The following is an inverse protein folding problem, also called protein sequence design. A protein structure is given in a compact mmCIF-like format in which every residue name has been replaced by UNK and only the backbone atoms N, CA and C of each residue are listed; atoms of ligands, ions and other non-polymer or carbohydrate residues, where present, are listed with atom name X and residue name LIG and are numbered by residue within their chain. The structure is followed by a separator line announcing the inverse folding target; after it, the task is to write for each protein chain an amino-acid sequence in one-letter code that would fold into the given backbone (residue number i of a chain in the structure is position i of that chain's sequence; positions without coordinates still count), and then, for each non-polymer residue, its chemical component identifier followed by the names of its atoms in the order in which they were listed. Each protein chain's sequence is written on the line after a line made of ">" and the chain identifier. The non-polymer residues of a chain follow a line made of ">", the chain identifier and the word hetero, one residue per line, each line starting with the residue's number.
data_IF_441277208001
#
_entry.id   IF_441277208001
#
_cell.length_a   1.000
_cell.length_b   1.000
_cell.length_c   1.000
_cell.angle_alpha   90.00
_cell.angle_beta   90.00
_cell.angle_gamma   90.00
#
_symmetry.space_group_name_H-M   'P 1'
#
loop_
_entity.id
_entity.type
_entity.pdbx_description
1 polymer ?
#
# COMPACT_ATOMS: atom_id res chain seq x y z
N UNK A 1 -20.78 -48.07 -0.93
CA UNK A 1 -19.73 -47.03 -1.86
C UNK A 1 -19.58 -45.85 -1.09
N UNK A 2 -18.38 -45.85 -0.36
CA UNK A 2 -18.45 -44.60 0.13
C UNK A 2 -17.21 -43.41 -0.54
N UNK A 3 -17.95 -42.34 -1.45
CA UNK A 3 -17.05 -41.77 -1.92
C UNK A 3 -16.69 -40.68 -0.77
N UNK A 4 -15.60 -41.07 -0.19
CA UNK A 4 -14.78 -40.20 0.24
C UNK A 4 -14.79 -38.88 -0.57
N UNK A 5 -15.34 -37.24 -0.43
CA UNK A 5 -15.34 -36.36 -1.07
C UNK A 5 -13.78 -35.51 -0.48
N UNK A 6 -12.80 -36.15 -1.48
CA UNK A 6 -11.50 -35.05 -1.32
C UNK A 6 -11.89 -33.86 -1.48
N UNK A 7 -11.31 -33.23 -0.47
CA UNK A 7 -12.20 -31.56 0.17
C UNK A 7 -10.28 -31.43 -0.29
N UNK A 8 -10.65 -30.84 -1.83
CA UNK A 8 -9.38 -29.89 -2.30
C UNK A 8 -9.38 -28.49 -1.11
N UNK A 9 -7.90 -28.91 -0.40
CA UNK A 9 -7.20 -28.23 0.17
C UNK A 9 -7.19 -26.33 -0.94
N UNK A 10 -7.71 -25.60 -0.80
CA UNK A 10 -7.38 -24.65 -1.31
C UNK A 10 -5.77 -24.11 -0.76
N UNK A 11 -4.79 -24.48 -1.44
CA UNK A 11 -3.79 -24.27 -0.87
C UNK A 11 -3.67 -22.46 -0.95
N UNK A 12 -3.87 -22.18 -0.08
CA UNK A 12 -4.04 -20.14 -0.10
C UNK A 12 -2.57 -19.81 -0.34
N UNK A 13 -1.97 -19.60 -1.35
CA UNK A 13 -0.58 -18.72 -1.75
C UNK A 13 -0.95 -17.56 -0.60
N UNK A 14 0.53 -17.99 0.15
CA UNK A 14 0.74 -16.54 0.81
C UNK A 14 0.15 -15.36 0.28
N UNK A 15 0.17 -14.36 0.83
CA UNK A 15 0.20 -12.97 0.56
C UNK A 15 0.96 -12.64 0.15
N UNK A 16 1.58 -12.33 -1.48
CA UNK A 16 2.65 -11.66 -2.24
C UNK A 16 3.28 -10.53 -1.71
N UNK A 17 4.41 -10.19 -1.04
CA UNK A 17 4.45 -8.46 -0.80
C UNK A 17 4.29 -8.14 -2.27
N UNK A 18 4.16 -7.02 -2.35
CA UNK A 18 4.34 -5.90 -4.09
C UNK A 18 4.79 -5.03 -3.49
N UNK A 19 5.30 -4.87 -2.45
CA UNK A 19 6.13 -3.16 -2.44
C UNK A 19 7.19 -3.04 -1.01
N UNK A 20 8.21 -2.56 -0.80
CA UNK A 20 8.54 -2.29 0.28
C UNK A 20 8.83 -0.73 0.37
N UNK A 21 8.67 0.23 0.80
CA UNK A 21 9.05 1.64 0.81
C UNK A 21 9.76 1.88 2.27
N UNK A 22 10.73 3.22 1.91
CA UNK A 22 11.21 3.31 3.17
C UNK A 22 10.50 4.79 3.50
N UNK A 23 10.60 5.30 4.59
CA UNK A 23 9.73 6.52 4.71
C UNK A 23 10.72 7.66 4.21
N UNK A 24 10.42 8.90 3.76
CA UNK A 24 10.76 9.86 2.98
C UNK A 24 10.66 11.09 3.96
N UNK A 25 10.34 10.82 5.32
CA UNK A 25 10.42 11.73 6.73
C UNK A 25 10.95 10.95 7.82
N UNK A 26 11.24 9.92 8.51
CA UNK A 26 11.38 8.89 9.20
C UNK A 26 12.82 7.58 8.79
N UNK A 27 14.10 8.28 9.34
CA UNK A 27 15.08 7.43 8.67
C UNK A 27 14.67 5.27 9.25
N UNK A 28 13.57 5.54 10.32
CA UNK A 28 13.55 3.97 11.09
C UNK A 28 12.16 3.44 10.78
N UNK A 29 11.37 4.22 9.80
CA UNK A 29 10.08 3.58 9.49
C UNK A 29 9.88 3.43 7.88
N UNK A 30 9.42 2.28 7.57
CA UNK A 30 9.27 1.84 6.30
C UNK A 30 7.93 0.79 6.20
N UNK A 31 7.28 1.25 5.04
CA UNK A 31 6.17 0.30 4.91
C UNK A 31 6.07 -0.99 4.21
N UNK A 32 5.35 -1.87 4.13
CA UNK A 32 4.77 -3.28 3.42
C UNK A 32 3.64 -2.99 2.90
N UNK A 33 3.36 -3.04 1.67
CA UNK A 33 2.49 -3.74 0.86
C UNK A 33 2.52 -4.59 0.45
N UNK A 34 0.92 -5.38 0.23
CA UNK A 34 0.62 -6.98 -0.25
C UNK A 34 -0.62 -6.44 -0.74
N UNK A 35 -1.32 -7.88 -1.39
CA UNK A 35 -2.34 -7.61 -1.82
C UNK A 35 -3.82 -7.60 -1.00
N UNK A 36 -3.25 -7.76 0.34
CA UNK A 36 -4.29 -7.85 1.15
C UNK A 36 -3.92 -6.72 2.22
N UNK A 37 -3.16 -6.23 2.68
CA UNK A 37 -2.71 -5.07 3.51
C UNK A 37 -1.71 -4.05 3.14
N UNK A 38 -1.54 -3.08 4.06
CA UNK A 38 -0.47 -2.34 4.31
C UNK A 38 -0.14 -2.16 5.36
N UNK A 39 1.28 -2.16 5.67
CA UNK A 39 1.88 -2.49 7.32
C UNK A 39 3.08 -1.40 7.34
N UNK A 40 3.03 -0.68 8.55
CA UNK A 40 4.15 -0.10 8.90
C UNK A 40 5.03 -0.69 9.79
N UNK A 41 6.13 -0.52 9.70
CA UNK A 41 7.22 -1.08 10.87
C UNK A 41 7.97 -0.10 11.13
N UNK A 42 8.55 0.30 12.22
CA UNK A 42 9.46 1.02 12.40
C UNK A 42 11.05 -0.28 13.03
N UNK A 43 12.40 0.04 12.96
CA UNK A 43 13.43 -0.18 13.01
C UNK A 43 13.99 0.74 14.28
N UNK A 44 14.21 0.18 15.55
CA UNK A 44 15.43 0.29 16.32
C UNK A 44 16.53 -0.16 15.92
N UNK A 45 17.40 0.16 15.16
CA UNK A 45 19.15 0.12 14.96
C UNK A 45 19.53 0.75 16.52
N UNK A 46 20.00 0.17 17.64
CA UNK A 46 20.99 0.22 18.29
C UNK A 46 21.90 -0.85 17.54
N UNK A 47 23.86 -0.76 17.74
CA UNK A 47 24.85 -1.02 16.87
C UNK A 47 24.73 -3.27 17.16
N UNK A 48 25.27 -3.54 15.97
CA UNK A 48 26.00 -4.70 15.79
C UNK A 48 25.68 -5.81 15.84
N UNK A 49 24.34 -6.18 16.11
CA UNK A 49 24.11 -7.98 16.32
C UNK A 49 23.21 -8.08 16.81
N UNK A 50 21.99 -7.08 16.87
CA UNK A 50 20.47 -7.89 17.15
C UNK A 50 19.63 -7.24 16.12
N UNK A 51 19.91 -6.69 14.82
CA UNK A 51 19.24 -6.72 14.00
C UNK A 51 17.40 -6.99 13.36
N UNK A 52 17.47 -8.44 13.93
CA UNK A 52 16.02 -8.83 14.06
C UNK A 52 15.18 -9.25 14.72
N UNK A 53 15.66 -8.57 15.78
CA UNK A 53 15.01 -8.22 17.29
C UNK A 53 14.09 -7.23 17.31
N UNK A 54 14.56 -5.89 16.56
CA UNK A 54 14.00 -4.33 16.84
C UNK A 54 13.13 -4.37 15.98
N UNK A 55 12.16 -5.00 15.11
CA UNK A 55 11.24 -4.05 14.41
C UNK A 55 9.59 -4.23 14.90
N UNK A 56 9.45 -2.99 14.84
CA UNK A 56 8.04 -3.05 15.53
C UNK A 56 6.57 -2.75 14.40
N UNK A 57 5.71 -3.82 14.80
CA UNK A 57 4.49 -3.28 13.49
C UNK A 57 4.00 -1.89 14.57
N UNK A 58 3.76 -0.58 14.00
CA UNK A 58 3.26 0.55 14.21
C UNK A 58 1.75 0.80 13.81
N UNK A 59 1.76 0.44 12.79
CA UNK A 59 0.50 0.63 11.94
C UNK A 59 0.00 -0.26 10.58
N UNK A 60 -1.07 -0.36 10.60
CA UNK A 60 -1.45 -1.47 9.71
C UNK A 60 -3.05 -1.06 9.17
N UNK A 61 -3.37 -1.67 7.80
CA UNK A 61 -4.47 -1.64 6.57
C UNK A 61 -4.79 -2.70 6.29
N UNK A 62 -5.82 -3.39 6.73
CA UNK A 62 -6.31 -4.55 6.56
C UNK A 62 -7.38 -4.78 5.38
N UNK A 63 -7.78 -3.62 5.00
CA UNK A 63 -8.82 -3.53 4.26
C UNK A 63 -8.73 -3.23 2.84
N UNK A 64 -7.37 -2.89 2.33
CA UNK A 64 -6.64 -2.91 0.79
C UNK A 64 -7.42 -3.92 -0.05
N UNK A 65 -8.46 -3.87 -0.63
CA UNK A 65 -8.92 -4.72 -1.39
C UNK A 65 -7.53 -4.38 -3.13
N UNK A 66 -7.37 -5.76 -3.12
CA UNK A 66 -6.28 -6.04 -4.28
C UNK A 66 -4.74 -4.72 -4.40
N UNK A 67 -4.25 -4.49 -3.11
CA UNK A 67 -3.19 -3.48 -3.46
C UNK A 67 -2.22 -3.68 -4.91
N UNK A 68 -2.28 -2.92 -5.69
CA UNK A 68 -0.76 -3.22 -6.72
C UNK A 68 0.66 -2.45 -6.79
N UNK A 69 0.25 -1.25 -5.89
CA UNK A 69 1.46 -0.05 -5.53
C UNK A 69 1.13 0.59 -4.61
N UNK A 70 2.01 1.44 -4.21
CA UNK A 70 2.08 2.23 -2.55
C UNK A 70 3.05 3.49 -3.14
N UNK A 71 2.81 4.47 -2.81
CA UNK A 71 3.98 5.57 -2.95
C UNK A 71 3.54 6.52 -1.68
N UNK A 72 4.86 6.55 -0.92
CA UNK A 72 4.31 7.68 0.26
C UNK A 72 4.27 8.98 -0.02
N UNK A 73 3.69 9.99 0.87
CA UNK A 73 3.57 10.99 0.66
C UNK A 73 4.74 12.01 0.84
N UNK A 74 4.88 12.97 -0.24
CA UNK A 74 5.93 13.60 0.25
C UNK A 74 6.15 15.22 1.25
N UNK A 75 5.28 15.39 1.02
CA UNK A 75 4.63 16.59 2.26
C UNK A 75 4.96 16.54 3.39
N UNK A 76 5.54 17.21 4.17
CA UNK A 76 6.33 16.70 5.68
C UNK A 76 5.27 16.91 6.59
N UNK A 77 4.17 17.68 6.35
CA UNK A 77 3.44 18.32 7.36
C UNK A 77 1.87 16.70 7.37
N UNK A 78 2.22 15.58 6.29
CA UNK A 78 1.59 14.69 6.37
C UNK A 78 2.65 12.88 6.39
N UNK A 79 3.43 12.98 7.24
CA UNK A 79 4.25 12.36 6.94
C UNK A 79 4.04 10.78 7.11
N UNK A 80 2.88 10.64 7.58
CA UNK A 80 2.28 9.27 7.46
C UNK A 80 1.51 8.85 7.09
N UNK A 81 1.10 9.79 5.57
CA UNK A 81 0.28 9.66 4.66
C UNK A 81 0.77 8.82 3.55
N UNK A 82 -0.02 7.94 2.79
CA UNK A 82 0.62 6.58 2.06
C UNK A 82 -0.77 6.79 1.02
N UNK A 83 -0.08 6.48 -0.22
CA UNK A 83 -0.94 6.15 -1.53
C UNK A 83 -1.14 4.93 -1.88
N UNK A 84 -2.41 4.23 -2.34
CA UNK A 84 -2.79 2.71 -2.61
C UNK A 84 -3.11 2.81 -4.14
N UNK A 85 -2.52 2.42 -4.71
CA UNK A 85 -3.11 1.67 -6.42
C UNK A 85 -3.85 0.79 -6.33
N UNK A 86 -4.96 0.28 -6.59
CA UNK A 86 -5.66 -0.89 -6.41
C UNK A 86 -5.92 -1.23 -8.25
N UNK A 87 -6.49 -2.92 -8.02
CA UNK A 87 -6.50 -3.40 -9.39
C UNK A 87 -7.36 -3.04 -10.16
N UNK A 88 -8.56 -2.26 -9.30
CA UNK A 88 -9.67 -1.56 -10.09
C UNK A 88 -9.34 0.16 -10.47
N UNK A 89 -8.09 0.60 -10.10
CA UNK A 89 -7.75 1.89 -10.38
C UNK A 89 -7.99 2.37 -9.64
N UNK A 90 -8.26 2.55 -8.70
CA UNK A 90 -8.95 3.38 -7.55
C UNK A 90 -7.33 3.98 -6.65
N UNK A 91 -7.54 4.81 -6.48
CA UNK A 91 -5.90 5.53 -5.78
C UNK A 91 -6.64 5.97 -4.80
N UNK A 92 -6.03 5.42 -3.08
CA UNK A 92 -6.94 5.13 -1.62
C UNK A 92 -5.95 6.17 -0.74
N UNK A 93 -5.85 6.87 -0.65
CA UNK A 93 -5.04 8.10 0.58
C UNK A 93 -5.53 7.42 2.26
N UNK A 94 -4.50 6.98 2.57
CA UNK A 94 -4.28 6.23 4.00
C UNK A 94 -3.40 7.21 4.85
N UNK A 95 -4.24 7.70 6.11
CA UNK A 95 -3.20 7.95 7.30
C UNK A 95 -2.84 6.89 8.44
N UNK A 96 -1.62 6.12 8.12
CA UNK A 96 -1.08 5.71 9.11
C UNK A 96 -0.78 6.28 10.46
N UNK A 97 -1.23 7.19 11.34
CA UNK A 97 -0.48 7.79 12.63
C UNK A 97 -1.01 7.15 13.71
N UNK A 98 -2.48 6.55 13.72
CA UNK A 98 -2.60 5.90 14.37
C UNK A 98 -2.38 4.42 14.84
N UNK A 99 -2.06 4.19 15.66
CA UNK A 99 -1.22 2.53 16.01
C UNK A 99 -2.08 1.86 16.05
N UNK A 100 -1.51 0.45 16.06
CA UNK A 100 -2.65 -1.23 15.91
C UNK A 100 -3.82 -0.74 16.64
N UNK A 101 -4.34 -1.32 15.78
CA UNK A 101 -6.01 -1.48 15.75
C UNK A 101 -7.04 -0.49 15.68
N UNK A 102 -6.27 0.94 15.37
CA UNK A 102 -7.09 2.70 15.17
C UNK A 102 -7.64 1.54 13.59
N UNK A 103 -9.00 1.94 13.43
CA UNK A 103 -9.69 2.00 12.34
C UNK A 103 -9.17 3.20 11.35
N UNK A 104 -8.41 3.15 10.78
CA UNK A 104 -7.44 3.53 9.34
C UNK A 104 -8.76 3.77 8.26
N UNK A 105 -9.53 4.93 8.48
CA UNK A 105 -10.45 5.41 7.53
C UNK A 105 -9.48 6.00 6.13
N UNK A 106 -9.65 5.52 5.31
CA UNK A 106 -8.94 6.12 3.88
C UNK A 106 -9.76 7.12 3.98
N UNK A 107 -8.82 8.46 3.70
CA UNK A 107 -9.04 10.07 3.85
C UNK A 107 -9.42 10.66 2.51
N UNK A 108 -9.21 9.61 1.48
CA UNK A 108 -9.77 10.40 0.10
C UNK A 108 -9.58 9.32 -0.69
N UNK A 109 -10.64 9.01 -1.92
CA UNK A 109 -10.43 8.21 -3.01
C UNK A 109 -10.15 8.82 -4.08
N UNK A 110 -9.58 8.74 -5.23
CA UNK A 110 -9.46 8.85 -6.52
C UNK A 110 -9.89 8.28 -7.61
N UNK A 111 -11.17 7.91 -8.35
CA UNK A 111 -11.67 7.13 -8.72
C UNK A 111 -11.50 7.44 -10.72
N UNK A 112 -10.90 6.30 -11.46
CA UNK A 112 -10.82 6.48 -12.88
C UNK A 112 -12.04 6.21 -13.54
N UNK A 113 -12.33 7.10 -14.79
CA UNK A 113 -13.52 6.75 -15.50
C UNK A 113 -14.09 5.37 -16.01
N UNK A 114 -12.72 4.83 -16.07
CA UNK A 114 -12.73 2.89 -16.35
C UNK A 114 -12.45 2.43 -15.72
N UNK A 115 -12.68 0.71 -15.35
CA UNK A 115 -11.74 0.49 -14.21
C UNK A 115 -10.95 -0.59 -14.85
N UNK A 116 -9.82 -0.18 -14.35
CA UNK A 116 -8.32 -0.83 -15.12
C UNK A 116 -7.35 -0.64 -13.87
N UNK A 117 -6.46 -1.58 -13.97
CA UNK A 117 -5.19 -2.19 -13.14
C UNK A 117 -4.46 -0.75 -12.98
N UNK A 118 -4.19 -0.15 -11.60
CA UNK A 118 -3.25 0.43 -11.46
C UNK A 118 -1.57 -0.13 -11.15
N UNK A 119 -0.78 0.56 -12.04
CA UNK A 119 0.09 -0.19 -12.28
C UNK A 119 1.46 0.54 -10.86
N UNK A 120 1.01 2.01 -11.21
CA UNK A 120 2.29 2.82 -10.34
C UNK A 120 1.76 4.16 -10.24
N UNK A 121 2.31 4.48 -9.18
CA UNK A 121 2.13 5.75 -8.35
C UNK A 121 3.82 6.74 -8.45
N UNK A 122 3.58 7.70 -8.34
CA UNK A 122 4.21 8.75 -8.09
C UNK A 122 3.49 10.20 -7.53
N UNK A 123 4.26 10.75 -6.16
CA UNK A 123 3.86 12.23 -5.98
C UNK A 123 4.92 13.01 -6.69
N UNK A 124 4.15 14.28 -7.03
CA UNK A 124 4.74 15.07 -7.13
C UNK A 124 5.86 15.88 -6.51
N UNK A 125 6.97 15.97 -6.32
CA UNK A 125 8.20 16.13 -5.27
C UNK A 125 8.03 17.79 -5.15
N UNK A 126 7.56 18.95 -6.01
CA UNK A 126 7.73 20.00 -6.30
C UNK A 126 6.21 20.52 -5.57
N UNK A 127 5.06 19.78 -6.20
CA UNK A 127 4.00 20.09 -6.00
C UNK A 127 3.51 18.75 -5.01
N UNK A 128 3.33 18.83 -3.86
CA UNK A 128 2.68 17.92 -2.85
C UNK A 128 1.71 17.49 -3.21
N UNK A 129 0.43 18.40 -3.60
CA UNK A 129 -0.73 18.07 -3.40
C UNK A 129 -1.24 17.22 -4.71
N UNK A 130 0.02 16.80 -5.67
CA UNK A 130 -0.39 16.56 -6.76
C UNK A 130 0.51 14.74 -6.96
N UNK A 131 -0.67 13.40 -7.09
CA UNK A 131 -0.15 12.11 -7.97
C UNK A 131 -0.36 12.23 -9.31
N UNK A 132 0.51 11.07 -9.61
CA UNK A 132 -0.11 10.68 -11.38
C UNK A 132 0.33 9.01 -10.91
N UNK A 133 -1.14 8.57 -11.43
CA UNK A 133 -1.02 7.29 -11.71
C UNK A 133 -0.92 6.92 -12.91
N UNK A 134 0.21 5.63 -12.87
CA UNK A 134 0.22 5.04 -14.40
C UNK A 134 -0.73 3.85 -14.20
N UNK A 135 -1.99 3.91 -15.46
CA UNK A 135 -3.36 2.75 -15.69
C UNK A 135 -2.95 1.94 -16.63
N UNK A 136 -3.38 0.61 -16.61
CA UNK A 136 -3.36 -0.18 -17.64
C UNK A 136 -4.11 0.77 -18.95
N UNK A 137 -4.01 0.37 -20.30
CA UNK A 137 -4.16 1.32 -21.19
C UNK A 137 -5.84 0.96 -21.86
N UNK A 138 -6.61 1.52 -22.19
CA UNK A 138 -8.16 1.16 -22.38
C UNK A 138 -8.15 1.84 -23.52
N UNK A 139 -9.07 1.68 -25.00
CA UNK A 139 -9.12 2.12 -26.10
C UNK A 139 -9.28 3.57 -25.53
N UNK A 140 -9.07 4.61 -26.59
CA UNK A 140 -9.34 5.77 -26.42
C UNK A 140 -9.50 6.67 -25.04
N UNK A 141 -8.77 5.90 -24.10
CA UNK A 141 -7.98 6.97 -22.84
C UNK A 141 -6.87 6.47 -22.97
N UNK A 142 -6.26 7.80 -21.73
CA UNK A 142 -4.94 7.85 -21.44
C UNK A 142 -4.62 6.63 -20.10
N UNK A 143 -3.25 6.37 -20.56
CA UNK A 143 -2.57 5.20 -19.61
C UNK A 143 -2.25 5.85 -18.00
N UNK A 144 -2.82 7.84 -18.08
CA UNK A 144 -2.07 8.27 -17.16
C UNK A 144 -3.05 9.10 -16.65
N UNK A 145 -3.47 9.23 -15.30
CA UNK A 145 -3.81 10.60 -14.79
C UNK A 145 -3.50 10.77 -13.58
N UNK A 146 -3.70 12.63 -13.66
CA UNK A 146 -3.30 13.06 -12.40
C UNK A 146 -4.15 13.63 -11.79
N UNK A 147 -4.18 13.89 -10.18
CA UNK A 147 -4.91 14.67 -9.31
C UNK A 147 -4.33 15.44 -8.46
#
# INVERSE_FOLDING_TARGET
>A
ASGAARERRRSGMPPRHTELLWSPHFPEVFAIGSSEYLKLYEFSGTEERQAQQNVQLIGSVTDVQQLKCVAWSPNPEEPWTLAVGTAVGKVVLHDLRHGEGAPTSALCEFVPRFQRVCFSLAWNGINRNQIAAGLDKVRGDSGVLVW
#
